data_IF_509789383975
#
_entry.id   IF_509789383975
#
_cell.length_a   1.000
_cell.length_b   1.000
_cell.length_c   1.000
_cell.angle_alpha   90.00
_cell.angle_beta   90.00
_cell.angle_gamma   90.00
#
_symmetry.space_group_name_H-M   'P 1'
#
loop_
_entity.id
_entity.type
_entity.pdbx_description
1 polymer ?
#
# COMPACT_ATOMS: atom_id res chain seq x y z
N UNK A 1 -34.56 11.47 -18.80
CA UNK A 1 -35.14 10.20 -17.93
C UNK A 1 -36.00 9.33 -18.70
N UNK A 2 -36.12 7.94 -19.04
CA UNK A 2 -36.86 6.93 -19.38
C UNK A 2 -38.18 7.38 -18.43
N UNK A 3 -39.23 6.74 -19.44
CA UNK A 3 -40.38 6.79 -19.07
C UNK A 3 -41.14 5.49 -19.87
N UNK A 4 -42.04 4.47 -18.95
CA UNK A 4 -42.86 3.34 -19.57
C UNK A 4 -41.77 1.93 -19.79
N UNK A 5 -42.02 1.67 -20.72
CA UNK A 5 -41.22 0.36 -20.45
C UNK A 5 -39.66 0.13 -20.40
N UNK A 6 -39.34 1.36 -21.29
CA UNK A 6 -38.04 1.91 -21.91
C UNK A 6 -37.78 3.01 -22.62
N UNK A 7 -36.57 2.68 -23.54
CA UNK A 7 -36.25 3.74 -24.57
C UNK A 7 -35.97 2.92 -25.85
N UNK A 8 -36.17 3.25 -26.74
CA UNK A 8 -35.63 2.59 -28.22
C UNK A 8 -34.39 2.27 -28.18
N UNK A 9 -33.93 0.71 -28.27
CA UNK A 9 -32.70 0.31 -28.39
C UNK A 9 -31.61 0.94 -29.00
N UNK A 10 -31.94 1.82 -30.11
CA UNK A 10 -31.04 2.41 -31.03
C UNK A 10 -30.48 3.62 -30.24
N UNK A 11 -31.79 4.25 -29.43
CA UNK A 11 -30.96 5.37 -28.96
C UNK A 11 -30.05 4.78 -28.01
N UNK A 12 -29.73 3.97 -27.34
CA UNK A 12 -28.80 3.52 -26.79
C UNK A 12 -27.26 3.40 -27.49
N UNK A 13 -27.40 3.71 -28.69
CA UNK A 13 -25.99 4.20 -29.27
C UNK A 13 -25.47 5.58 -29.00
N UNK A 14 -26.26 6.10 -28.40
CA UNK A 14 -26.27 8.00 -28.14
C UNK A 14 -25.66 8.15 -26.86
N UNK A 15 -25.84 6.63 -25.72
CA UNK A 15 -26.00 7.04 -24.29
C UNK A 15 -24.76 6.13 -23.83
N UNK A 16 -23.42 7.27 -23.11
CA UNK A 16 -22.28 6.73 -22.89
C UNK A 16 -22.84 6.03 -21.62
N UNK A 17 -23.52 6.08 -20.49
CA UNK A 17 -23.71 5.35 -19.74
C UNK A 17 -25.29 4.85 -18.76
N UNK A 18 -25.45 3.76 -18.26
CA UNK A 18 -26.52 3.73 -17.73
C UNK A 18 -26.62 3.39 -16.60
N UNK A 19 -26.91 3.72 -15.73
CA UNK A 19 -27.11 4.23 -14.02
C UNK A 19 -28.06 3.62 -13.26
N UNK A 20 -28.64 2.63 -12.38
CA UNK A 20 -29.19 2.21 -11.89
C UNK A 20 -29.02 2.78 -10.18
N UNK A 21 -30.12 3.48 -9.43
CA UNK A 21 -30.00 3.53 -8.12
C UNK A 21 -30.50 2.94 -7.24
N UNK A 22 -30.66 1.53 -7.75
CA UNK A 22 -31.26 0.59 -6.74
C UNK A 22 -31.80 -0.54 -7.59
N UNK A 23 -32.32 -1.81 -6.57
CA UNK A 23 -32.53 -2.73 -7.26
C UNK A 23 -34.25 -3.28 -6.40
N UNK A 24 -34.35 -1.82 -7.74
CA UNK A 24 -36.16 -1.82 -7.69
C UNK A 24 -37.02 -1.18 -8.71
N UNK A 25 -38.21 -1.07 -8.84
CA UNK A 25 -38.68 -0.24 -10.08
C UNK A 25 -39.57 1.11 -9.60
N UNK A 26 -39.08 2.33 -10.68
CA UNK A 26 -39.92 3.46 -10.04
C UNK A 26 -40.66 3.62 -11.60
N UNK A 27 -41.41 4.55 -11.21
CA UNK A 27 -42.11 4.99 -12.67
C UNK A 27 -41.99 5.98 -13.36
N UNK A 28 -40.67 6.46 -13.74
CA UNK A 28 -39.90 6.90 -14.16
C UNK A 28 -38.47 7.24 -13.52
N UNK A 29 -37.38 7.81 -15.05
CA UNK A 29 -35.92 7.89 -14.23
C UNK A 29 -35.93 9.20 -13.84
N UNK A 30 -36.63 10.39 -13.95
CA UNK A 30 -36.87 11.67 -12.69
C UNK A 30 -36.40 11.39 -11.09
N UNK A 31 -36.86 10.55 -10.70
CA UNK A 31 -36.27 10.60 -9.03
C UNK A 31 -34.95 9.73 -9.21
N UNK A 32 -34.31 9.20 -9.86
CA UNK A 32 -33.12 8.43 -10.20
C UNK A 32 -32.17 9.88 -10.78
N UNK A 33 -32.31 10.24 -11.43
CA UNK A 33 -31.73 11.37 -11.75
C UNK A 33 -31.52 12.57 -10.95
N UNK A 34 -32.62 12.57 -10.03
CA UNK A 34 -32.99 13.58 -8.65
C UNK A 34 -31.96 13.25 -7.81
N UNK A 35 -32.13 11.72 -7.40
CA UNK A 35 -30.89 11.04 -6.80
C UNK A 35 -29.03 11.07 -6.51
N UNK A 36 -29.24 11.33 -8.24
CA UNK A 36 -27.77 11.27 -8.88
C UNK A 36 -27.53 12.66 -8.53
N UNK A 37 -28.39 13.62 -9.22
CA UNK A 37 -27.96 15.00 -8.50
C UNK A 37 -27.48 15.16 -7.08
N UNK A 38 -28.43 15.14 -6.32
CA UNK A 38 -28.47 15.27 -4.94
C UNK A 38 -27.04 14.51 -4.54
N UNK A 39 -26.54 13.36 -4.41
CA UNK A 39 -25.40 13.11 -4.24
C UNK A 39 -23.97 13.70 -5.21
N UNK A 40 -24.18 13.95 -5.81
CA UNK A 40 -23.09 14.34 -6.76
C UNK A 40 -22.77 16.08 -6.86
N UNK A 41 -23.91 16.50 -6.54
CA UNK A 41 -23.98 18.06 -6.35
C UNK A 41 -23.20 18.42 -4.95
N UNK A 42 -23.43 17.76 -3.88
CA UNK A 42 -22.70 17.69 -2.50
C UNK A 42 -21.11 17.52 -2.48
N UNK A 43 -20.91 17.12 -3.78
CA UNK A 43 -19.14 17.05 -3.53
C UNK A 43 -18.62 18.35 -4.47
N UNK A 44 -19.33 19.27 -4.95
CA UNK A 44 -18.68 20.52 -5.61
C UNK A 44 -18.45 21.30 -4.41
N UNK A 45 -17.06 22.02 -4.88
CA UNK A 45 -16.75 23.08 -3.84
C UNK A 45 -17.87 23.94 -3.59
N UNK A 46 -17.75 24.15 -2.39
CA UNK A 46 -18.46 25.46 -2.00
C UNK A 46 -20.29 25.02 -1.89
N UNK A 47 -20.27 24.01 -1.64
CA UNK A 47 -21.97 23.56 -1.72
C UNK A 47 -21.91 23.00 0.06
N UNK A 48 -20.77 22.56 -0.03
CA UNK A 48 -21.00 22.04 1.35
C UNK A 48 -20.14 23.35 2.77
N UNK A 49 -21.02 24.08 3.54
CA UNK A 49 -20.39 25.08 4.12
C UNK A 49 -18.97 24.27 4.56
N UNK A 50 -18.51 23.35 5.16
CA UNK A 50 -17.29 23.06 5.89
C UNK A 50 -16.62 21.94 4.85
N UNK A 51 -15.19 22.20 4.45
CA UNK A 51 -14.90 21.38 3.18
C UNK A 51 -14.51 19.97 4.09
N UNK A 52 -14.73 19.88 5.51
CA UNK A 52 -14.31 18.43 6.56
C UNK A 52 -15.61 17.84 6.77
N UNK A 53 -16.78 18.27 6.40
CA UNK A 53 -17.59 17.47 6.25
C UNK A 53 -17.81 16.28 5.37
N UNK A 54 -16.92 16.12 4.43
CA UNK A 54 -17.28 14.87 3.33
C UNK A 54 -16.12 13.86 4.26
N UNK A 55 -15.43 14.10 5.45
CA UNK A 55 -14.49 12.91 5.82
C UNK A 55 -14.94 11.79 6.67
N UNK A 56 -16.14 12.31 7.24
CA UNK A 56 -16.71 11.53 8.28
C UNK A 56 -17.80 10.72 8.12
N UNK A 57 -18.30 10.83 6.49
CA UNK A 57 -19.71 10.42 6.25
C UNK A 57 -19.35 9.17 6.39
N UNK A 58 -20.69 8.38 6.64
CA UNK A 58 -20.82 7.08 5.76
C UNK A 58 -20.19 6.66 5.00
N UNK A 59 -20.04 5.00 4.52
CA UNK A 59 -19.40 4.69 3.21
C UNK A 59 -18.38 5.18 2.93
N UNK A 60 -17.48 6.09 3.29
CA UNK A 60 -16.44 7.21 2.72
C UNK A 60 -15.01 6.09 3.32
N UNK A 61 -15.09 5.42 4.40
CA UNK A 61 -14.14 4.75 5.00
C UNK A 61 -14.63 2.81 4.86
N UNK A 62 -16.22 2.56 4.14
CA UNK A 62 -16.47 1.33 3.90
C UNK A 62 -17.41 1.17 4.78
N UNK A 63 -17.62 2.08 6.45
CA UNK A 63 -18.23 1.48 7.59
C UNK A 63 -19.71 2.73 7.42
N UNK A 64 -20.70 1.99 8.33
CA UNK A 64 -21.89 2.90 8.33
C UNK A 64 -21.50 3.30 9.39
N UNK A 65 -22.27 5.01 9.68
CA UNK A 65 -21.68 5.78 10.76
C UNK A 65 -22.57 5.53 11.84
N UNK A 66 -21.56 5.59 13.08
CA UNK A 66 -21.82 5.24 14.39
C UNK A 66 -23.31 6.02 15.46
N UNK A 67 -23.68 5.87 16.30
CA UNK A 67 -24.85 6.41 16.55
C UNK A 67 -24.77 7.83 17.19
N UNK A 68 -25.11 9.01 16.49
CA UNK A 68 -25.27 10.29 17.44
C UNK A 68 -26.17 10.32 18.56
N UNK A 69 -25.70 11.38 18.96
CA UNK A 69 -26.58 11.55 20.63
C UNK A 69 -26.63 12.84 20.30
N UNK A 70 -27.72 13.79 20.97
CA UNK A 70 -27.48 15.33 21.01
C UNK A 70 -28.50 15.58 22.58
N UNK A 71 -28.89 17.11 22.34
CA UNK A 71 -29.46 17.31 24.12
C UNK A 71 -30.93 16.84 24.06
N UNK A 72 -31.43 16.29 24.44
CA UNK A 72 -30.94 16.55 25.82
C UNK A 72 -30.26 15.18 26.66
N UNK A 73 -29.60 15.01 27.40
CA UNK A 73 -29.10 14.04 28.31
C UNK A 73 -29.77 12.77 28.48
N UNK A 74 -30.85 13.31 29.00
CA UNK A 74 -31.81 12.01 29.44
C UNK A 74 -33.20 12.24 28.72
N UNK A 75 -33.52 11.39 27.92
CA UNK A 75 -34.73 11.33 26.98
C UNK A 75 -35.57 10.28 27.24
N UNK A 76 -36.65 10.49 28.15
CA UNK A 76 -37.46 9.31 28.27
C UNK A 76 -36.75 7.70 28.64
N UNK A 77 -35.89 8.68 30.15
CA UNK A 77 -35.09 7.56 30.64
C UNK A 77 -33.77 7.17 30.48
N UNK A 78 -33.74 7.28 28.71
CA UNK A 78 -32.66 7.07 27.95
C UNK A 78 -31.37 7.74 28.60
N UNK A 79 -30.44 7.38 28.77
CA UNK A 79 -29.32 8.44 29.10
C UNK A 79 -28.28 8.08 27.62
N UNK A 80 -27.38 8.78 27.38
CA UNK A 80 -26.19 9.39 26.70
C UNK A 80 -25.38 8.50 27.05
N UNK A 81 -24.47 8.10 26.24
CA UNK A 81 -23.23 7.00 26.26
C UNK A 81 -22.33 7.70 27.48
N UNK A 82 -22.11 7.83 28.44
CA UNK A 82 -21.31 8.47 29.17
C UNK A 82 -19.60 9.03 28.68
N UNK A 83 -19.24 8.25 27.82
CA UNK A 83 -17.66 8.20 27.22
C UNK A 83 -18.01 9.75 26.17
N UNK A 84 -19.28 10.14 26.05
CA UNK A 84 -19.53 11.21 25.06
C UNK A 84 -19.51 12.11 25.83
N UNK A 85 -20.33 11.91 27.14
CA UNK A 85 -20.22 13.02 28.17
C UNK A 85 -18.34 13.44 29.00
N UNK A 86 -17.86 12.31 28.50
CA UNK A 86 -16.28 12.62 29.52
C UNK A 86 -15.47 13.63 28.96
N UNK A 87 -15.54 14.14 27.77
CA UNK A 87 -14.51 15.47 26.84
C UNK A 87 -13.18 14.67 26.62
N UNK A 88 -12.73 13.55 26.83
CA UNK A 88 -12.03 12.84 26.20
C UNK A 88 -12.42 12.44 24.45
N UNK A 89 -11.52 13.30 23.51
CA UNK A 89 -11.34 13.26 22.37
C UNK A 89 -11.45 11.60 22.22
N UNK A 90 -9.88 11.23 22.53
CA UNK A 90 -9.51 9.87 22.08
C UNK A 90 -10.52 8.66 22.66
N UNK A 91 -11.07 8.34 23.80
CA UNK A 91 -11.88 7.62 24.33
C UNK A 91 -13.84 7.85 23.45
N UNK A 92 -13.62 9.29 22.60
CA UNK A 92 -15.04 9.27 22.06
C UNK A 92 -14.72 8.69 20.70
N UNK A 93 -13.64 9.16 19.84
CA UNK A 93 -12.91 8.38 18.60
C UNK A 93 -12.87 6.68 18.90
N UNK A 94 -12.70 6.23 19.90
CA UNK A 94 -12.53 4.70 20.09
C UNK A 94 -13.52 4.16 19.87
N UNK A 95 -14.61 4.81 20.93
CA UNK A 95 -16.31 4.29 21.31
C UNK A 95 -16.70 4.34 19.50
N UNK A 96 -16.86 5.61 19.11
CA UNK A 96 -17.23 5.86 17.77
C UNK A 96 -16.98 4.74 16.84
N UNK A 97 -15.72 4.44 16.66
CA UNK A 97 -15.23 3.23 15.64
C UNK A 97 -15.66 2.16 15.89
N UNK A 98 -15.86 1.90 17.29
CA UNK A 98 -16.57 0.35 17.62
C UNK A 98 -17.46 -0.03 17.30
N UNK A 99 -18.75 1.17 17.97
CA UNK A 99 -19.84 1.68 17.33
C UNK A 99 -20.26 1.04 15.69
N UNK A 100 -19.40 1.88 15.21
CA UNK A 100 -19.14 1.89 13.72
C UNK A 100 -19.35 0.78 13.28
N UNK A 101 -18.34 -0.22 13.53
CA UNK A 101 -18.16 -1.50 12.91
C UNK A 101 -19.48 -2.46 13.27
N UNK A 102 -19.54 -2.10 15.06
CA UNK A 102 -20.90 -3.05 15.43
C UNK A 102 -22.28 -3.02 14.30
N UNK A 103 -22.35 -1.80 14.33
CA UNK A 103 -23.90 -1.51 13.38
C UNK A 103 -23.33 -1.67 12.26
N UNK A 104 -22.45 -1.49 11.57
CA UNK A 104 -21.87 -2.50 9.94
C UNK A 104 -22.12 -3.29 9.85
N UNK A 105 -21.70 -4.26 11.04
CA UNK A 105 -21.78 -5.92 10.76
C UNK A 105 -23.08 -6.26 11.31
N UNK A 106 -23.87 -5.96 11.97
CA UNK A 106 -25.06 -5.90 12.31
C UNK A 106 -26.18 -5.72 10.96
N UNK A 107 -25.59 -4.62 10.07
CA UNK A 107 -27.01 -4.03 9.07
C UNK A 107 -26.42 -4.30 7.74
N UNK A 108 -25.57 -4.18 7.44
CA UNK A 108 -24.72 -4.11 6.31
C UNK A 108 -23.45 -5.06 6.20
N UNK A 109 -23.19 -6.51 7.03
CA UNK A 109 -22.22 -7.36 6.99
C UNK A 109 -21.35 -7.44 4.98
N UNK A 110 -22.07 -7.15 3.93
CA UNK A 110 -21.88 -6.73 3.32
C UNK A 110 -20.29 -5.89 2.79
N UNK A 111 -20.94 -4.70 3.14
CA UNK A 111 -19.91 -3.82 3.00
C UNK A 111 -18.31 -3.97 4.17
N UNK A 112 -18.73 -4.86 5.47
CA UNK A 112 -17.48 -5.49 5.93
C UNK A 112 -16.83 -6.31 4.77
N UNK A 113 -17.41 -7.47 3.97
CA UNK A 113 -16.95 -8.00 3.51
C UNK A 113 -16.34 -7.12 2.36
N UNK A 114 -16.40 -6.45 1.85
CA UNK A 114 -16.13 -4.72 0.91
C UNK A 114 -14.70 -4.52 1.34
N UNK A 115 -14.67 -4.15 2.70
CA UNK A 115 -13.60 -3.92 3.23
C UNK A 115 -12.41 -4.99 3.58
N UNK A 116 -12.87 -6.09 3.98
CA UNK A 116 -12.08 -7.66 3.49
C UNK A 116 -11.29 -7.39 2.69
N UNK A 117 -12.07 -7.48 1.20
CA UNK A 117 -11.81 -7.25 0.43
C UNK A 117 -11.04 -5.92 -0.46
N UNK A 118 -10.97 -4.76 0.08
CA UNK A 118 -10.52 -3.50 0.20
C UNK A 118 -8.90 -3.03 1.07
N UNK A 119 -9.46 -4.09 1.93
CA UNK A 119 -7.79 -4.09 2.74
C UNK A 119 -7.83 -2.97 4.12
N UNK A 120 -8.62 -3.30 5.32
CA UNK A 120 -8.24 -2.92 6.78
C UNK A 120 -8.81 -3.55 7.59
N UNK A 121 -7.92 -4.81 8.24
CA UNK A 121 -7.85 -5.38 9.32
C UNK A 121 -7.67 -6.89 9.68
N UNK A 122 -6.13 -6.65 9.59
CA UNK A 122 -5.40 -7.50 10.58
C UNK A 122 -4.80 -6.42 11.80
N UNK A 123 -5.30 -6.21 12.58
CA UNK A 123 -4.97 -5.80 13.52
C UNK A 123 -3.31 -6.40 13.60
N UNK A 124 -2.14 -5.63 13.29
CA UNK A 124 -0.70 -5.76 13.20
C UNK A 124 -0.27 -6.76 14.45
N UNK A 125 0.65 -7.42 14.04
CA UNK A 125 1.77 -6.69 13.69
C UNK A 125 2.19 -7.05 11.97
N UNK A 126 2.33 -6.31 10.88
CA UNK A 126 3.24 -6.37 10.13
C UNK A 126 4.60 -6.02 10.19
N UNK A 127 5.42 -6.37 10.77
CA UNK A 127 6.72 -6.41 10.46
C UNK A 127 7.85 -4.69 9.57
N UNK A 128 8.50 -4.04 10.07
CA UNK A 128 8.36 -2.65 9.03
C UNK A 128 9.39 -3.43 8.08
N UNK A 129 9.01 -3.99 6.74
CA UNK A 129 9.64 -4.07 5.65
C UNK A 129 10.47 -2.86 4.75
N UNK A 130 11.82 -3.26 4.66
CA UNK A 130 12.64 -2.57 3.94
C UNK A 130 13.16 -3.43 2.90
N UNK A 131 13.53 -2.42 1.33
CA UNK A 131 14.35 -2.98 0.66
C UNK A 131 15.54 -2.60 0.35
N UNK A 132 16.71 -3.13 -0.40
CA UNK A 132 18.23 -3.16 -0.59
C UNK A 132 18.19 -3.41 -1.70
N UNK A 133 18.63 -2.45 -2.78
CA UNK A 133 18.74 -3.22 -4.04
C UNK A 133 20.37 -2.76 -3.68
N UNK A 134 21.36 -4.09 -4.17
CA UNK A 134 22.86 -3.21 -3.76
C UNK A 134 23.75 -3.93 -5.56
N UNK A 135 24.56 -3.11 -5.39
CA UNK A 135 25.29 -2.71 -6.75
C UNK A 135 26.56 -3.14 -6.42
N UNK A 136 26.95 -3.28 -5.13
CA UNK A 136 27.94 -3.95 -4.40
C UNK A 136 28.21 -4.33 -3.18
N UNK A 137 28.85 -5.60 -2.65
CA UNK A 137 29.42 -6.50 -3.72
C UNK A 137 28.15 -7.27 -4.10
N UNK A 138 28.56 -7.50 -5.46
CA UNK A 138 27.29 -8.65 -6.22
C UNK A 138 28.45 -9.35 -7.09
N UNK A 139 28.19 -10.45 -7.79
CA UNK A 139 28.51 -11.13 -9.30
C UNK A 139 28.57 -10.59 -10.41
N UNK A 140 29.58 -10.53 -10.87
CA UNK A 140 29.59 -10.75 -12.99
C UNK A 140 29.19 -12.04 -13.10
N UNK A 141 29.09 -12.26 -14.46
CA UNK A 141 29.11 -13.57 -15.46
C UNK A 141 30.60 -14.31 -15.15
N UNK A 142 31.31 -14.23 -14.50
CA UNK A 142 32.56 -14.72 -14.22
C UNK A 142 32.60 -15.51 -13.16
N UNK A 143 31.79 -14.81 -12.17
CA UNK A 143 32.06 -15.00 -10.54
C UNK A 143 32.58 -14.51 -9.77
N UNK A 144 33.11 -13.14 -10.63
CA UNK A 144 33.67 -12.17 -9.99
C UNK A 144 33.16 -11.20 -8.97
N UNK A 145 33.25 -10.28 -8.08
CA UNK A 145 32.87 -9.32 -7.01
C UNK A 145 33.53 -8.13 -7.73
N UNK A 146 32.20 -7.57 -8.26
CA UNK A 146 31.81 -5.99 -8.73
C UNK A 146 31.41 -5.09 -8.57
N UNK A 147 31.18 -4.00 -9.01
CA UNK A 147 30.32 -2.87 -8.74
C UNK A 147 29.55 -2.43 -10.26
N UNK A 148 28.29 -2.36 -9.79
CA UNK A 148 27.48 -2.89 -11.26
C UNK A 148 27.02 -0.93 -11.35
N UNK A 149 26.26 -0.79 -12.79
CA UNK A 149 26.02 0.49 -12.84
C UNK A 149 24.46 0.32 -12.40
N UNK A 150 24.09 1.63 -11.58
CA UNK A 150 22.54 2.03 -11.27
C UNK A 150 22.14 2.72 -12.58
N UNK A 151 20.80 1.75 -12.49
CA UNK A 151 19.84 2.14 -13.87
C UNK A 151 18.75 2.65 -12.79
N UNK A 152 18.67 3.43 -14.16
CA UNK A 152 17.60 4.65 -13.53
C UNK A 152 16.00 3.85 -13.77
N UNK A 153 15.67 2.84 -14.43
CA UNK A 153 14.52 1.95 -14.61
C UNK A 153 14.01 1.16 -13.21
N UNK A 154 15.15 0.95 -12.94
CA UNK A 154 15.18 0.06 -11.47
C UNK A 154 15.04 0.74 -10.09
N UNK A 155 15.42 2.02 -9.98
CA UNK A 155 15.03 3.01 -8.82
C UNK A 155 13.17 3.34 -9.46
N UNK A 156 12.83 3.55 -10.09
CA UNK A 156 11.46 3.85 -10.28
C UNK A 156 10.17 3.25 -10.62
N UNK A 157 10.71 1.65 -10.73
CA UNK A 157 9.88 0.59 -10.61
C UNK A 157 10.21 -0.10 -9.46
N UNK A 158 11.12 -0.21 -8.56
CA UNK A 158 10.66 -0.79 -7.71
C UNK A 158 10.66 0.01 -6.38
N UNK A 159 10.68 1.55 -6.96
CA UNK A 159 10.33 2.73 -6.04
C UNK A 159 8.66 2.23 -6.08
N UNK A 160 8.35 2.22 -7.23
CA UNK A 160 6.71 2.24 -7.13
C UNK A 160 6.48 1.02 -6.80
N UNK A 161 6.92 -0.14 -6.45
CA UNK A 161 6.26 -1.45 -5.64
C UNK A 161 6.64 -1.03 -4.30
N UNK A 162 7.40 -0.58 -3.95
CA UNK A 162 7.60 -0.17 -2.67
C UNK A 162 6.88 0.49 -1.83
N UNK A 163 5.95 1.63 -2.78
CA UNK A 163 5.04 2.53 -2.48
C UNK A 163 4.13 1.56 -2.22
N UNK A 164 3.47 0.89 -3.20
CA UNK A 164 2.53 -0.03 -3.59
C UNK A 164 2.41 -1.24 -2.60
N UNK A 165 3.28 -1.84 -1.65
CA UNK A 165 3.15 -2.90 -0.86
C UNK A 165 3.68 -2.31 0.49
N UNK A 166 3.38 -1.23 0.88
CA UNK A 166 3.98 -0.23 1.95
C UNK A 166 4.61 -0.78 2.23
N UNK A 167 6.22 -1.14 1.50
CA UNK A 167 7.85 -0.92 2.10
C UNK A 167 7.70 0.40 2.92
N UNK A 168 8.76 0.59 3.92
CA UNK A 168 8.92 1.28 4.68
C UNK A 168 10.05 2.62 4.05
N UNK A 169 11.21 1.76 3.46
CA UNK A 169 11.92 2.14 2.90
C UNK A 169 12.41 1.57 1.40
N UNK A 170 13.40 2.43 0.74
CA UNK A 170 13.93 1.56 -0.55
C UNK A 170 15.79 1.81 -0.92
N UNK A 171 16.41 0.88 -0.50
CA UNK A 171 17.78 1.87 -0.19
C UNK A 171 18.49 1.22 -1.86
N UNK A 172 19.22 2.37 -2.01
CA UNK A 172 20.34 1.59 -3.31
C UNK A 172 21.69 2.17 -2.94
N UNK A 173 22.44 0.74 -2.89
CA UNK A 173 23.54 0.88 -1.98
C UNK A 173 24.69 0.57 -3.13
N UNK A 174 25.51 1.81 -3.19
CA UNK A 174 26.60 1.91 -4.23
C UNK A 174 27.76 2.31 -3.66
N UNK A 175 28.80 1.89 -3.60
CA UNK A 175 30.36 2.94 -2.82
C UNK A 175 30.88 3.76 -4.22
N UNK A 176 30.25 3.82 -5.48
CA UNK A 176 30.63 4.64 -6.22
C UNK A 176 30.04 5.98 -6.49
N UNK A 177 30.86 7.07 -5.50
CA UNK A 177 30.67 8.33 -5.79
C UNK A 177 29.70 8.99 -7.09
N UNK A 178 29.89 8.67 -7.99
CA UNK A 178 29.29 8.98 -9.52
C UNK A 178 28.21 8.14 -9.22
N UNK A 179 28.17 6.97 -9.45
CA UNK A 179 26.55 6.50 -9.26
C UNK A 179 25.77 6.82 -8.13
N UNK A 180 25.90 7.14 -6.70
CA UNK A 180 25.45 8.01 -5.52
C UNK A 180 24.79 9.26 -6.64
N UNK A 181 25.22 9.93 -6.81
CA UNK A 181 25.31 11.32 -7.49
C UNK A 181 24.19 11.42 -8.60
N UNK A 182 24.38 10.27 -9.49
CA UNK A 182 23.45 9.84 -10.34
C UNK A 182 22.22 9.87 -9.66
N UNK A 183 22.12 8.50 -9.05
CA UNK A 183 20.20 8.32 -8.14
C UNK A 183 20.26 9.59 -7.13
N UNK A 184 20.98 10.28 -7.38
CA UNK A 184 20.67 11.22 -6.07
C UNK A 184 20.08 12.23 -6.86
N UNK A 185 20.34 12.54 -8.11
CA UNK A 185 20.26 13.83 -9.26
C UNK A 185 18.46 13.39 -10.40
N UNK A 186 18.39 11.92 -10.25
CA UNK A 186 17.28 11.01 -10.71
C UNK A 186 16.40 11.39 -10.05
N UNK A 187 16.58 11.33 -8.41
CA UNK A 187 15.81 11.46 -6.99
C UNK A 187 15.06 12.67 -7.18
N UNK A 188 16.23 13.84 -7.44
CA UNK A 188 15.78 15.31 -6.90
C UNK A 188 14.91 15.76 -8.03
N UNK A 189 15.46 15.51 -8.92
CA UNK A 189 14.51 15.66 -10.48
C UNK A 189 12.70 15.65 -9.99
N UNK A 190 12.50 15.14 -9.44
CA UNK A 190 11.00 14.18 -9.29
C UNK A 190 10.82 14.85 -7.57
N UNK A 191 11.44 15.18 -7.10
CA UNK A 191 11.12 15.35 -5.75
C UNK A 191 10.66 17.28 -5.70
N UNK A 192 11.76 18.19 -6.53
CA UNK A 192 11.98 19.36 -6.18
C UNK A 192 11.56 20.47 -7.98
N UNK A 193 12.12 19.40 -8.53
CA UNK A 193 12.00 19.94 -10.41
C UNK A 193 10.76 19.86 -10.94
N UNK A 194 10.76 20.67 -12.40
CA UNK A 194 8.75 21.31 -13.22
C UNK A 194 8.23 19.57 -13.17
N UNK A 195 8.97 18.53 -13.06
CA UNK A 195 8.37 16.95 -12.94
C UNK A 195 7.25 16.96 -11.83
N UNK A 196 7.62 17.48 -10.71
CA UNK A 196 7.01 17.42 -9.29
C UNK A 196 5.16 18.07 -9.48
N UNK A 197 5.54 18.96 -10.50
CA UNK A 197 3.34 19.72 -10.71
C UNK A 197 3.01 18.97 -11.60
N UNK A 198 3.68 18.05 -12.45
CA UNK A 198 2.99 17.03 -14.08
C UNK A 198 2.31 15.52 -13.26
N UNK A 199 2.95 15.12 -12.01
CA UNK A 199 2.73 13.90 -11.85
C UNK A 199 3.19 13.33 -10.08
N UNK A 200 2.27 13.77 -8.98
CA UNK A 200 2.03 13.22 -7.71
C UNK A 200 2.15 12.65 -7.50
N UNK A 201 1.97 11.59 -8.56
CA UNK A 201 2.24 10.12 -8.01
C UNK A 201 3.28 9.46 -8.07
N UNK A 202 4.53 9.86 -8.73
CA UNK A 202 5.96 9.59 -9.06
C UNK A 202 6.58 10.02 -7.46
N UNK A 203 6.18 11.20 -7.41
CA UNK A 203 6.86 11.87 -6.10
C UNK A 203 6.06 11.07 -4.97
N UNK A 204 5.27 10.45 -4.38
CA UNK A 204 5.43 9.16 -3.45
C UNK A 204 6.33 8.72 -3.11
N UNK A 205 5.89 7.34 -4.47
CA UNK A 205 6.94 6.61 -4.81
C UNK A 205 8.66 6.82 -4.54
N UNK A 206 9.34 7.77 -5.11
CA UNK A 206 10.53 8.29 -5.12
C UNK A 206 11.03 8.80 -3.30
N UNK A 207 10.01 9.51 -3.13
CA UNK A 207 10.06 9.73 -1.30
C UNK A 207 10.81 8.76 -0.72
N UNK A 208 10.34 7.27 -1.00
CA UNK A 208 11.09 6.13 -0.14
C UNK A 208 12.45 6.00 -0.11
N UNK A 209 13.11 6.65 -1.80
CA UNK A 209 14.29 6.07 -1.85
C UNK A 209 15.21 6.48 -1.37
N UNK A 210 16.35 6.02 -0.93
CA UNK A 210 17.70 6.84 -0.02
C UNK A 210 18.94 5.68 -0.77
N UNK A 211 19.87 6.81 -0.79
CA UNK A 211 20.72 6.17 -1.29
C UNK A 211 21.80 6.18 -0.41
N UNK A 212 23.29 4.89 -0.51
CA UNK A 212 23.73 4.83 0.58
C UNK A 212 25.21 3.85 -0.20
N UNK A 213 25.92 3.75 0.96
CA UNK A 213 27.58 3.24 0.08
C UNK A 213 27.90 1.85 0.11
N UNK A 214 27.52 1.10 1.29
CA UNK A 214 27.46 -0.30 1.73
C UNK A 214 26.09 -0.56 2.12
N UNK A 215 25.85 -2.06 2.26
CA UNK A 215 25.23 -2.74 3.18
C UNK A 215 25.30 -2.47 4.74
N UNK A 216 26.15 -2.26 5.41
CA UNK A 216 26.45 -1.52 6.60
C UNK A 216 25.72 -0.19 7.19
N UNK A 217 26.31 0.86 5.56
CA UNK A 217 25.02 2.01 5.86
C UNK A 217 23.48 1.88 6.04
N UNK A 218 23.07 0.95 5.07
CA UNK A 218 21.61 0.62 4.80
C UNK A 218 21.30 -0.02 6.36
N UNK A 219 21.98 -1.50 7.42
CA UNK A 219 21.42 -1.69 8.24
C UNK A 219 21.45 -0.56 9.54
N UNK A 220 22.58 0.14 9.20
CA UNK A 220 22.48 1.19 10.14
C UNK A 220 21.92 2.66 10.17
N UNK A 221 21.26 2.83 8.67
CA UNK A 221 20.12 3.56 8.35
C UNK A 221 18.83 2.79 9.03
N UNK A 222 18.54 1.93 8.73
CA UNK A 222 17.47 1.20 9.46
C UNK A 222 17.59 1.04 10.80
N UNK A 223 18.65 0.61 11.33
CA UNK A 223 19.07 0.62 12.68
C UNK A 223 18.47 1.58 13.98
N UNK A 224 18.98 3.49 13.19
CA UNK A 224 18.76 4.83 13.75
C UNK A 224 17.20 5.17 13.56
N UNK A 225 16.33 4.30 12.39
CA UNK A 225 15.18 4.67 12.34
C UNK A 225 13.96 4.16 12.89
N UNK A 226 14.01 2.66 13.16
CA UNK A 226 13.66 2.04 14.07
C UNK A 226 13.98 1.71 15.26
N UNK A 227 15.43 1.91 15.96
CA UNK A 227 15.90 1.44 17.04
C UNK A 227 16.12 -0.12 17.05
N UNK A 228 15.86 -0.81 15.67
CA UNK A 228 16.33 -2.64 16.17
C UNK A 228 17.17 -2.48 14.56
N UNK A 229 18.24 -3.32 15.00
CA UNK A 229 19.02 -4.12 13.35
C UNK A 229 18.02 -5.21 12.56
N UNK A 230 17.62 -4.46 11.50
CA UNK A 230 16.57 -5.27 10.70
C UNK A 230 17.04 -7.03 10.89
N UNK A 231 16.65 -8.11 10.19
CA UNK A 231 16.57 -8.96 10.04
C UNK A 231 17.16 -9.19 8.47
N UNK A 232 17.99 -9.37 8.38
CA UNK A 232 18.21 -9.54 6.34
C UNK A 232 17.83 -11.18 5.82
N UNK A 233 17.43 -10.70 4.74
CA UNK A 233 16.84 -11.85 4.06
C UNK A 233 17.70 -11.51 2.15
N UNK A 234 17.95 -12.50 2.40
CA UNK A 234 18.96 -12.77 1.17
C UNK A 234 17.84 -13.14 -0.14
N UNK A 235 17.89 -12.47 -1.55
CA UNK A 235 17.34 -13.13 -2.54
C UNK A 235 18.12 -13.88 -3.54
N UNK A 236 18.06 -14.98 -4.17
CA UNK A 236 18.14 -15.82 -5.47
C UNK A 236 17.69 -16.24 -5.65
N UNK A 237 18.07 -16.51 -7.22
CA UNK A 237 17.72 -17.28 -8.45
C UNK A 237 17.85 -18.65 -8.57
N UNK A 238 18.89 -18.89 -7.58
CA UNK A 238 19.68 -20.56 -7.02
C UNK A 238 18.67 -20.87 -6.05
N UNK A 239 18.47 -22.48 -6.13
CA UNK A 239 18.44 -22.91 -5.42
C UNK A 239 19.38 -22.87 -4.14
N UNK A 240 19.22 -22.83 -2.62
CA UNK A 240 19.67 -23.29 -1.62
C UNK A 240 19.01 -23.81 -0.91
N UNK A 241 20.16 -25.55 -0.39
CA UNK A 241 19.58 -25.92 0.31
C UNK A 241 19.22 -25.25 2.26
N UNK A 242 18.06 -25.77 2.55
CA UNK A 242 18.07 -24.52 3.91
C UNK A 242 17.34 -23.40 3.43
N UNK A 243 17.04 -22.66 2.53
CA UNK A 243 15.92 -21.75 2.23
C UNK A 243 14.46 -22.03 2.51
N UNK A 244 14.45 -20.52 3.20
CA UNK A 244 12.74 -20.02 3.85
C UNK A 244 12.10 -19.93 2.85
N UNK A 245 10.97 -20.68 2.61
CA UNK A 245 9.40 -20.50 1.97
C UNK A 245 9.35 -19.30 1.82
N UNK A 246 8.51 -18.82 0.61
CA UNK A 246 7.68 -17.59 0.92
C UNK A 246 6.45 -17.47 2.32
N UNK A 247 5.73 -18.75 2.37
CA UNK A 247 4.85 -18.83 3.57
C UNK A 247 5.65 -19.10 4.89
N UNK A 248 6.29 -18.93 5.09
CA UNK A 248 7.47 -19.22 6.45
C UNK A 248 7.84 -17.43 6.78
N UNK A 249 8.41 -17.01 5.37
CA UNK A 249 8.61 -15.74 5.77
C UNK A 249 7.40 -14.78 5.77
N UNK A 250 6.31 -15.48 5.08
CA UNK A 250 5.30 -14.49 5.26
C UNK A 250 4.58 -14.02 6.77
N UNK A 251 4.57 -15.48 7.31
CA UNK A 251 3.94 -16.14 8.20
C UNK A 251 5.08 -15.05 9.79
N UNK A 252 6.18 -15.10 9.80
CA UNK A 252 7.45 -14.23 10.58
C UNK A 252 7.16 -12.58 10.05
N UNK A 253 6.44 -12.58 8.96
CA UNK A 253 6.37 -10.78 8.60
C UNK A 253 4.80 -10.41 9.13
N UNK A 254 3.90 -11.30 9.29
CA UNK A 254 2.51 -11.35 10.37
C UNK A 254 2.39 -11.73 11.56
N UNK A 255 3.87 -11.61 12.42
CA UNK A 255 4.22 -12.12 13.83
C UNK A 255 5.16 -11.17 14.55
N UNK A 256 5.79 -10.66 14.23
CA UNK A 256 6.93 -10.10 14.54
C UNK A 256 6.85 -8.11 14.32
N UNK A 257 7.15 -8.02 15.04
CA UNK A 257 7.28 -6.40 14.96
C UNK A 257 8.82 -5.59 15.01
N UNK A 258 10.01 -6.45 14.61
CA UNK A 258 11.21 -6.23 14.46
C UNK A 258 11.48 -5.62 12.76
N UNK A 259 12.21 -5.19 12.34
CA UNK A 259 12.55 -4.45 10.76
C UNK A 259 12.90 -5.87 9.68
N UNK A 260 12.13 -6.22 8.68
CA UNK A 260 13.17 -6.84 7.88
C UNK A 260 13.64 -6.16 6.65
N UNK A 261 15.02 -6.56 6.26
CA UNK A 261 15.17 -5.92 5.12
C UNK A 261 15.52 -7.05 3.88
N UNK A 262 14.76 -6.85 3.01
CA UNK A 262 15.12 -7.67 1.59
C UNK A 262 15.89 -7.50 1.09
N UNK A 263 17.18 -7.85 0.27
CA UNK A 263 18.04 -8.27 -0.53
C UNK A 263 18.01 -8.07 -1.41
N UNK A 264 18.41 -7.65 -2.47
CA UNK A 264 18.07 -7.78 -4.09
C UNK A 264 19.76 -7.47 -4.79
N UNK A 265 19.98 -8.46 -5.33
CA UNK A 265 21.25 -8.62 -5.92
C UNK A 265 20.93 -7.84 -7.81
N UNK A 266 21.87 -7.02 -8.04
CA UNK A 266 22.60 -7.06 -9.48
C UNK A 266 23.37 -7.13 -10.35
N UNK A 267 23.43 -7.25 -11.30
CA UNK A 267 24.55 -8.36 -12.06
C UNK A 267 24.43 -9.54 -12.42
N UNK A 268 24.76 -10.23 -11.75
CA UNK A 268 24.38 -12.02 -11.54
C UNK A 268 24.67 -12.70 -10.06
N UNK A 269 23.78 -11.62 -9.11
CA UNK A 269 23.13 -11.89 -8.06
C UNK A 269 24.18 -11.11 -7.02
N UNK A 270 23.60 -11.68 -5.68
CA UNK A 270 24.01 -11.42 -4.50
C UNK A 270 25.73 -12.20 -4.03
N UNK A 271 26.50 -11.66 -3.33
CA UNK A 271 28.06 -12.70 -3.19
C UNK A 271 27.70 -13.59 -2.16
N UNK A 272 28.32 -14.67 -1.91
CA UNK A 272 28.51 -15.52 -1.07
C UNK A 272 28.30 -15.04 0.78
N UNK A 273 29.25 -14.04 0.13
CA UNK A 273 29.54 -12.95 1.90
C UNK A 273 28.23 -12.25 2.40
N UNK A 274 27.25 -11.87 1.08
CA UNK A 274 26.11 -10.88 1.65
C UNK A 274 24.86 -12.36 1.87
N UNK A 275 25.23 -13.87 1.30
CA UNK A 275 24.32 -14.63 1.45
C UNK A 275 24.29 -14.94 3.03
N UNK A 276 25.42 -15.28 3.30
CA UNK A 276 25.94 -15.92 4.57
C UNK A 276 25.80 -15.11 5.45
N UNK A 277 25.77 -13.60 5.38
CA UNK A 277 25.59 -12.37 6.44
C UNK A 277 24.41 -12.54 6.68
N UNK A 278 23.75 -13.18 5.69
CA UNK A 278 21.61 -12.81 5.95
C UNK A 278 21.14 -14.07 7.10
N UNK A 279 19.80 -13.57 7.86
CA UNK A 279 19.84 -13.98 8.38
C UNK A 279 18.82 -15.66 8.25
N UNK A 280 18.05 -15.03 7.10
CA UNK A 280 16.98 -15.72 5.71
C UNK A 280 17.60 -16.00 4.54
N UNK A 281 17.94 -16.65 3.79
CA UNK A 281 17.70 -16.95 2.05
C UNK A 281 16.11 -17.12 2.30
N UNK A 282 15.62 -16.50 1.21
CA UNK A 282 13.94 -16.79 0.45
C UNK A 282 14.20 -17.80 -0.97
N UNK A 283 13.32 -18.60 -0.92
CA UNK A 283 13.14 -19.79 -1.94
C UNK A 283 13.69 -19.14 -3.02
N UNK A 284 13.98 -19.52 -4.60
CA UNK A 284 13.21 -18.69 -5.58
C UNK A 284 12.33 -18.80 -6.07
N UNK A 285 12.08 -17.71 -6.77
CA UNK A 285 11.11 -17.38 -7.88
C UNK A 285 11.16 -18.75 -8.48
N UNK A 286 9.61 -19.32 -8.21
CA UNK A 286 9.61 -20.58 -9.74
C UNK A 286 8.24 -20.17 -10.09
N UNK A 287 8.48 -20.70 -11.78
CA UNK A 287 7.29 -21.17 -13.06
C UNK A 287 7.17 -22.13 -13.04
N UNK A 288 6.02 -22.33 -13.96
CA UNK A 288 5.65 -23.91 -14.54
C UNK A 288 6.68 -24.34 -15.25
N UNK A 289 7.55 -23.71 -16.16
CA UNK A 289 8.93 -23.87 -16.75
C UNK A 289 10.34 -24.31 -15.84
N UNK A 290 11.48 -24.14 -16.89
CA UNK A 290 12.84 -24.47 -16.31
C UNK A 290 13.53 -23.31 -16.02
N UNK A 291 12.75 -22.01 -16.67
CA UNK A 291 13.54 -20.95 -16.36
C UNK A 291 13.50 -19.69 -15.15
N UNK A 292 14.21 -19.55 -14.07
CA UNK A 292 13.72 -18.71 -13.20
C UNK A 292 15.06 -17.03 -13.16
N UNK A 293 16.06 -17.40 -14.35
CA UNK A 293 16.79 -15.93 -14.31
C UNK A 293 15.82 -14.81 -14.31
N UNK A 294 15.08 -14.40 -13.61
CA UNK A 294 14.42 -12.93 -13.52
C UNK A 294 14.79 -11.40 -13.69
N UNK A 295 14.54 -10.52 -14.39
CA UNK A 295 15.14 -9.26 -13.92
C UNK A 295 14.80 -8.87 -12.52
N UNK A 296 15.72 -7.95 -11.85
CA UNK A 296 15.55 -7.98 -10.28
C UNK A 296 14.18 -7.07 -10.15
N UNK A 297 14.06 -6.30 -10.89
CA UNK A 297 12.07 -5.38 -11.26
C UNK A 297 11.42 -6.45 -11.09
N UNK A 298 10.87 -7.44 -11.84
CA UNK A 298 9.85 -8.38 -11.86
C UNK A 298 10.23 -9.36 -10.56
N UNK A 299 11.50 -10.42 -10.02
CA UNK A 299 11.96 -10.76 -9.37
C UNK A 299 11.70 -9.90 -7.93
N UNK A 300 11.49 -8.70 -7.68
CA UNK A 300 11.06 -7.72 -6.83
C UNK A 300 9.42 -7.59 -6.56
N UNK A 301 8.65 -7.40 -7.93
CA UNK A 301 7.31 -7.94 -7.95
C UNK A 301 6.74 -8.60 -7.05
N UNK A 302 7.23 -9.90 -7.73
CA UNK A 302 6.82 -11.39 -7.41
C UNK A 302 6.96 -11.56 -5.93
N UNK A 303 8.33 -11.55 -5.35
CA UNK A 303 8.60 -11.11 -3.74
C UNK A 303 7.35 -10.57 -3.54
N UNK A 304 7.86 -9.26 -3.61
CA UNK A 304 6.09 -8.52 -2.64
C UNK A 304 5.02 -8.93 -2.80
N UNK A 305 4.62 -9.45 -3.67
CA UNK A 305 3.37 -10.22 -3.97
C UNK A 305 3.31 -11.32 -3.07
N UNK A 306 4.20 -12.08 -3.26
CA UNK A 306 4.09 -13.30 -2.54
C UNK A 306 3.94 -13.06 -1.07
N UNK A 307 5.05 -11.91 -0.54
CA UNK A 307 5.09 -12.00 1.13
C UNK A 307 3.93 -10.73 1.37
N UNK A 308 3.29 -9.51 0.66
CA UNK A 308 2.92 -8.64 1.21
C UNK A 308 1.91 -8.51 0.38
N UNK A 309 1.18 -8.86 -0.61
CA UNK A 309 -0.28 -8.54 -0.81
C UNK A 309 -1.23 -9.13 -0.22
N UNK A 310 -1.83 -8.33 0.35
CA UNK A 310 -3.44 -8.62 0.90
C UNK A 310 -4.02 -9.85 0.16
N UNK A 311 -4.10 -10.91 1.04
CA UNK A 311 -4.84 -11.90 0.56
C UNK A 311 -5.88 -12.55 1.68
#
# INVERSE_FOLDING_TARGET
>A
CGRYEGIDERVKAFVDEEISVGDFTLSGGEPAAAVVIDAVARLLPGVLGNDNSTADESFMDGLLEYPQYTRPEIFRGMRAPEVLLSGDHERIRQWRREKSIEITRSRRPDLLAGILDRGVWSAEPSAPVYLGLLHHPVYDKNRQVVTTAVTNMDIHDIARLARTYGVQGFFVATPVKTLQKLALKIIDHWQVGYGSEYNATRKAALALVRVCGTLDDVIIGIERETGERPVLVATSARHNEGSTSFEALREMLNKETRPFLILFGTGWGLTEAVISRSDYVLEAVTGVGDYNHLSVRSASAIILDRLLARR
#
